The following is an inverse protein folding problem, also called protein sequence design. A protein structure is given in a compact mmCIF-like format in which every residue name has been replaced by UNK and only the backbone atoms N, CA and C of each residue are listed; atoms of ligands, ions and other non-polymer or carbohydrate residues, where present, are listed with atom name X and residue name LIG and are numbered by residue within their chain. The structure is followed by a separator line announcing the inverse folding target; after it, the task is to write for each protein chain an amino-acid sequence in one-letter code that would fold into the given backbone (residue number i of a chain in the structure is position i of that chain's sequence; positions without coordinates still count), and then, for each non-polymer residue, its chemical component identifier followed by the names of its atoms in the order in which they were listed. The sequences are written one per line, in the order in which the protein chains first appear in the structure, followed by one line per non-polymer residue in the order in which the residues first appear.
data_IF_843662258390
#
_entry.id   IF_843662258390
#
_cell.length_a   1.000
_cell.length_b   1.000
_cell.length_c   1.000
_cell.angle_alpha   90.00
_cell.angle_beta   90.00
_cell.angle_gamma   90.00
#
_symmetry.space_group_name_H-M   'P 1'
#
loop_
_entity.id
_entity.type
_entity.pdbx_description
1 polymer ?
#
# COMPACT_ATOMS: atom_id res chain seq x y z
N UNK A 1 3.72 17.68 -5.01
CA UNK A 1 4.06 17.16 -5.13
C UNK A 1 2.67 16.05 -4.59
N UNK A 2 2.57 14.54 -4.81
CA UNK A 2 0.97 13.61 -4.31
C UNK A 2 1.95 13.00 -3.09
N UNK A 3 1.39 13.01 -2.06
CA UNK A 3 1.95 13.03 -0.33
C UNK A 3 1.86 11.46 -0.89
N UNK A 4 3.03 10.74 -0.16
CA UNK A 4 2.84 8.76 -0.39
C UNK A 4 2.36 8.21 1.17
N UNK A 5 2.42 9.00 1.88
CA UNK A 5 1.78 8.94 3.29
C UNK A 5 0.68 9.96 4.06
N UNK A 6 0.23 10.04 5.11
CA UNK A 6 -0.81 10.88 6.22
C UNK A 6 -0.60 11.24 7.14
N UNK A 7 0.45 10.77 7.92
CA UNK A 7 1.13 10.39 9.53
C UNK A 7 1.29 12.19 9.91
N UNK A 8 0.85 13.31 9.51
CA UNK A 8 0.99 13.98 10.30
C UNK A 8 0.22 14.14 11.46
N UNK A 9 -0.94 13.78 11.31
CA UNK A 9 -1.84 13.48 12.17
C UNK A 9 -1.22 12.47 13.21
N UNK A 10 -0.57 11.72 13.51
CA UNK A 10 -0.19 10.72 14.34
C UNK A 10 1.32 11.13 15.07
N UNK A 11 1.43 12.38 14.60
CA UNK A 11 2.38 12.97 15.40
C UNK A 11 2.02 14.42 16.08
N UNK A 12 1.71 14.13 17.18
CA UNK A 12 1.64 14.56 18.35
C UNK A 12 3.00 15.69 19.30
N UNK A 13 2.55 16.44 20.10
CA UNK A 13 3.61 17.51 20.71
C UNK A 13 5.21 16.52 20.37
N UNK A 14 4.82 15.62 21.39
CA UNK A 14 6.19 14.85 22.17
C UNK A 14 6.37 14.08 20.84
N UNK A 15 6.10 13.64 19.78
CA UNK A 15 6.46 12.92 18.88
C UNK A 15 5.51 12.12 18.15
N UNK A 16 5.62 10.64 17.63
CA UNK A 16 4.86 9.51 16.97
C UNK A 16 3.96 8.86 18.13
N UNK A 17 2.67 9.20 18.09
CA UNK A 17 1.49 8.16 18.80
C UNK A 17 1.78 7.12 18.16
N UNK A 18 1.72 5.68 18.73
CA UNK A 18 1.81 4.54 18.21
C UNK A 18 1.37 3.26 19.77
N UNK A 19 1.11 2.35 19.09
CA UNK A 19 1.41 0.82 20.29
C UNK A 19 2.76 0.99 19.49
N UNK A 20 3.12 0.25 21.34
CA UNK A 20 4.68 -0.34 21.63
C UNK A 20 4.69 -1.55 21.74
N UNK A 21 3.53 -2.30 21.79
CA UNK A 21 3.64 -4.18 21.82
C UNK A 21 2.75 -4.85 20.87
N UNK A 22 2.98 -5.50 20.58
CA UNK A 22 2.07 -6.85 19.89
C UNK A 22 2.29 -8.24 20.24
N UNK A 23 1.03 -8.74 19.93
CA UNK A 23 0.09 -8.76 19.13
C UNK A 23 -0.83 -7.89 20.53
N UNK A 24 -1.85 -7.03 19.49
CA UNK A 24 -2.80 -6.21 20.16
C UNK A 24 -4.62 -7.14 20.73
N UNK A 25 -4.85 -7.35 21.56
CA UNK A 25 -5.48 -7.69 22.34
C UNK A 25 -7.04 -7.28 22.06
N UNK A 26 -8.01 -7.61 20.72
CA UNK A 26 -9.30 -7.12 20.41
C UNK A 26 -10.71 -7.95 21.22
N UNK A 27 -11.35 -7.33 22.21
CA UNK A 27 -12.54 -7.75 22.16
C UNK A 27 -13.51 -7.16 21.33
N UNK A 28 -14.51 -7.92 20.95
CA UNK A 28 -15.84 -7.55 20.00
C UNK A 28 -17.41 -7.85 20.91
N UNK A 29 -17.72 -6.87 21.41
CA UNK A 29 -18.60 -6.59 22.40
C UNK A 29 -19.94 -7.38 21.14
N UNK A 30 -20.88 -7.92 22.08
CA UNK A 30 -21.98 -9.13 21.54
C UNK A 30 -22.94 -7.62 21.09
N UNK A 31 -23.17 -7.57 19.67
CA UNK A 31 -24.57 -7.39 19.49
C UNK A 31 -25.81 -6.99 20.21
N UNK A 32 -26.45 -6.40 20.44
CA UNK A 32 -27.80 -5.93 21.49
C UNK A 32 -28.68 -5.65 20.76
N UNK A 33 -28.59 -5.57 19.09
CA UNK A 33 -30.26 -4.56 18.27
C UNK A 33 -31.04 -5.83 18.14
N UNK A 34 -32.03 -5.69 18.41
CA UNK A 34 -33.03 -6.52 17.90
C UNK A 34 -33.47 -6.77 16.78
N UNK A 35 -33.48 -5.63 15.97
CA UNK A 35 -33.63 -5.26 14.77
C UNK A 35 -32.77 -6.51 13.74
N UNK A 36 -31.42 -6.42 13.95
CA UNK A 36 -30.64 -7.23 14.20
C UNK A 36 -30.30 -8.75 14.30
N UNK A 37 -31.16 -9.40 14.79
CA UNK A 37 -31.25 -10.49 15.55
C UNK A 37 -30.45 -12.11 14.70
N UNK A 38 -29.51 -12.73 14.90
CA UNK A 38 -28.81 -13.62 14.12
C UNK A 38 -27.73 -12.90 13.30
N UNK A 39 -27.50 -11.83 13.03
CA UNK A 39 -26.67 -10.85 12.03
C UNK A 39 -25.17 -10.99 12.91
N UNK A 40 -25.15 -10.98 14.09
CA UNK A 40 -23.96 -11.06 14.83
C UNK A 40 -22.44 -11.69 14.38
N UNK A 41 -23.09 -12.84 13.84
CA UNK A 41 -21.76 -13.59 13.05
C UNK A 41 -21.42 -12.79 11.85
N UNK A 42 -21.72 -12.15 10.98
CA UNK A 42 -21.50 -11.52 9.91
C UNK A 42 -20.58 -10.22 10.56
N UNK A 43 -21.37 -9.03 11.41
CA UNK A 43 -20.21 -8.18 11.64
C UNK A 43 -19.14 -8.35 12.47
N UNK A 44 -19.68 -9.72 13.52
CA UNK A 44 -17.94 -9.79 14.50
C UNK A 44 -16.61 -10.14 12.86
N UNK A 45 -17.56 -11.19 11.65
CA UNK A 45 -16.74 -11.31 10.74
C UNK A 45 -15.99 -10.08 9.85
N UNK A 46 -16.60 -8.81 9.80
CA UNK A 46 -16.23 -7.71 9.34
C UNK A 46 -14.86 -7.36 10.02
N UNK A 47 -15.43 -7.15 11.27
CA UNK A 47 -14.30 -6.71 12.14
C UNK A 47 -12.61 -7.85 12.47
N UNK A 48 -13.19 -8.79 11.99
CA UNK A 48 -11.62 -10.10 12.03
C UNK A 48 -11.46 -9.51 10.51
N UNK A 49 -12.03 -9.61 9.48
CA UNK A 49 -11.51 -9.13 8.20
C UNK A 49 -10.75 -7.91 7.99
N UNK A 50 -11.25 -6.81 8.65
CA UNK A 50 -10.88 -5.53 8.85
C UNK A 50 -8.74 -5.33 9.51
N UNK A 51 -8.76 -6.51 10.93
CA UNK A 51 -7.75 -7.03 11.17
C UNK A 51 -6.88 -7.31 10.58
N UNK A 52 -7.27 -8.35 9.82
CA UNK A 52 -6.77 -8.94 8.67
C UNK A 52 -6.06 -7.89 7.98
N UNK A 53 -6.83 -7.12 7.24
CA UNK A 53 -6.23 -6.24 5.73
C UNK A 53 -5.12 -5.60 6.56
N UNK A 54 -5.62 -5.14 8.03
CA UNK A 54 -4.45 -3.88 8.34
C UNK A 54 -3.34 -4.66 8.92
N UNK A 55 -3.11 -5.83 9.32
CA UNK A 55 -2.20 -6.60 9.38
C UNK A 55 -0.99 -7.05 8.03
N UNK A 56 -1.99 -7.36 7.15
CA UNK A 56 -1.72 -7.64 5.81
C UNK A 56 -0.81 -6.01 4.55
N UNK A 57 -1.95 -5.11 5.69
CA UNK A 57 -1.14 -3.83 5.15
C UNK A 57 0.23 -3.47 5.45
N UNK A 58 0.15 -3.58 6.68
CA UNK A 58 1.39 -3.24 7.81
C UNK A 58 3.06 -4.49 7.51
N UNK A 59 2.74 -5.35 6.91
CA UNK A 59 3.55 -6.41 6.42
C UNK A 59 4.14 -7.06 7.37
N UNK A 60 2.90 -7.61 8.35
CA UNK A 60 2.67 -8.24 10.01
C UNK A 60 3.73 -7.63 11.22
N UNK A 61 3.66 -6.31 10.69
CA UNK A 61 4.06 -5.53 11.98
C UNK A 61 3.05 -4.82 13.16
N UNK A 62 2.09 -4.79 12.36
CA UNK A 62 0.64 -5.20 13.36
C UNK A 62 0.52 -6.04 13.31
N UNK A 63 -0.14 -6.44 14.57
CA UNK A 63 -0.54 -8.48 14.83
C UNK A 63 -1.87 -8.18 15.80
N UNK A 64 -3.05 -8.74 15.47
CA UNK A 64 -4.13 -9.28 16.23
C UNK A 64 -4.09 -10.14 16.79
N UNK A 65 -5.07 -10.29 18.26
CA UNK A 65 -5.70 -11.56 18.46
C UNK A 65 -7.10 -11.53 19.42
N UNK A 66 -7.98 -11.93 18.91
CA UNK A 66 -9.31 -11.81 19.16
C UNK A 66 -9.38 -12.95 21.04
N UNK A 67 -9.97 -11.71 21.99
CA UNK A 67 -10.14 -12.17 22.88
C UNK A 67 -11.73 -12.44 23.70
N UNK A 68 -12.32 -12.97 24.18
CA UNK A 68 -13.49 -13.22 24.82
C UNK A 68 -14.04 -12.16 25.99
N UNK A 69 -12.57 -11.48 26.86
CA UNK A 69 -12.70 -10.92 28.05
C UNK A 69 -12.64 -9.37 27.16
N UNK A 70 -13.63 -8.27 27.76
CA UNK A 70 -13.02 -6.73 27.69
C UNK A 70 -11.95 -6.39 28.33
N UNK A 71 -11.70 -6.72 30.01
CA UNK A 71 -10.76 -6.10 30.51
C UNK A 71 -9.64 -6.79 30.38
N UNK A 72 -9.07 -7.72 29.44
CA UNK A 72 -7.97 -8.31 28.77
C UNK A 72 -7.67 -7.39 27.07
N UNK A 73 -8.51 -6.62 26.95
CA UNK A 73 -7.98 -6.12 25.64
C UNK A 73 -7.96 -4.98 25.60
N UNK A 74 -6.81 -4.80 24.72
CA UNK A 74 -6.18 -3.47 24.15
C UNK A 74 -7.43 -2.44 23.65
N UNK A 75 -7.99 -3.38 22.16
CA UNK A 75 -9.06 -2.79 21.90
C UNK A 75 -10.11 -3.07 21.43
N UNK A 76 -11.02 -2.47 21.98
CA UNK A 76 -12.58 -2.46 22.38
C UNK A 76 -13.75 -2.29 21.17
N UNK A 77 -13.91 -3.27 20.58
CA UNK A 77 -15.21 -2.65 19.64
C UNK A 77 -16.84 -2.93 20.08
N UNK A 78 -17.14 -2.02 19.88
CA UNK A 78 -18.71 -2.63 20.14
C UNK A 78 -19.55 -1.36 19.74
N UNK A 79 -20.88 -1.62 19.64
CA UNK A 79 -21.83 -1.39 18.80
C UNK A 79 -23.03 -0.06 19.03
N UNK A 80 -23.09 0.80 18.72
CA UNK A 80 -24.25 1.78 19.13
C UNK A 80 -25.16 2.15 18.09
N UNK A 81 -26.05 2.56 18.40
CA UNK A 81 -27.24 2.86 17.22
C UNK A 81 -26.75 4.48 16.63
N UNK A 82 -26.64 4.14 15.04
CA UNK A 82 -26.42 5.69 14.41
C UNK A 82 -27.07 7.12 15.22
N UNK A 83 -26.65 8.06 15.51
CA UNK A 83 -27.01 9.63 15.87
C UNK A 83 -26.41 9.70 14.61
N UNK A 84 -27.23 11.17 14.18
CA UNK A 84 -26.82 11.62 12.47
C UNK A 84 -25.86 12.06 12.37
N UNK A 85 -25.11 12.06 13.75
CA UNK A 85 -23.91 13.13 13.15
C UNK A 85 -22.57 12.04 13.04
N UNK A 86 -22.01 11.25 13.53
CA UNK A 86 -21.01 10.01 13.08
C UNK A 86 -21.35 8.22 12.64
N UNK A 87 -21.02 8.25 12.00
CA UNK A 87 -21.19 6.26 11.50
C UNK A 87 -20.30 5.76 12.43
N UNK A 88 -19.04 6.02 12.56
CA UNK A 88 -18.29 5.58 13.33
C UNK A 88 -17.27 6.33 14.24
N UNK A 89 -16.69 6.23 15.80
CA UNK A 89 -15.85 6.82 16.53
C UNK A 89 -14.97 5.86 17.35
N UNK A 90 -13.58 6.74 17.07
CA UNK A 90 -12.54 6.06 17.40
C UNK A 90 -12.32 6.82 18.88
N UNK A 91 -11.76 6.35 19.74
CA UNK A 91 -11.39 6.99 21.09
C UNK A 91 -9.80 6.46 21.53
N UNK A 92 -8.92 6.96 21.35
CA UNK A 92 -8.02 5.80 22.11
C UNK A 92 -6.97 6.99 23.19
N UNK A 93 -6.20 6.02 24.29
CA UNK A 93 -5.56 6.50 25.24
C UNK A 93 -4.50 6.41 25.01
N UNK A 94 -3.66 7.11 25.50
CA UNK A 94 -1.79 7.34 25.18
C UNK A 94 -1.54 7.57 26.44
N UNK A 95 -0.33 7.28 27.42
CA UNK A 95 0.54 7.95 27.92
C UNK A 95 1.66 9.56 28.00
N UNK A 96 2.01 9.71 28.69
CA UNK A 96 2.77 11.46 28.79
C UNK A 96 3.64 11.16 27.63
N UNK A 97 3.96 10.21 26.82
CA UNK A 97 5.06 9.55 25.70
C UNK A 97 4.60 9.07 24.07
N UNK A 98 2.98 9.48 24.43
CA UNK A 98 2.60 8.69 23.23
C UNK A 98 2.31 7.63 22.94
N UNK A 99 2.43 6.61 23.89
CA UNK A 99 2.31 4.89 23.74
C UNK A 99 1.24 5.25 23.85
N UNK A 100 0.16 4.49 22.62
CA UNK A 100 -1.15 4.27 22.80
C UNK A 100 -1.23 2.87 24.17
N UNK A 101 -1.92 2.72 24.75
CA UNK A 101 -2.61 1.46 25.47
C UNK A 101 -3.56 1.12 25.78
N UNK A 102 -4.89 2.25 25.00
CA UNK A 102 -6.16 1.60 25.22
C UNK A 102 -6.79 2.50 23.67
N UNK A 103 -7.92 1.61 23.06
CA UNK A 103 -8.71 1.96 22.28
C UNK A 103 -9.75 1.70 22.12
N UNK A 104 -11.01 2.50 22.30
CA UNK A 104 -12.43 2.58 22.42
C UNK A 104 -13.37 2.63 20.61
N UNK A 105 -13.30 1.67 19.83
CA UNK A 105 -13.90 1.80 18.49
C UNK A 105 -15.80 1.29 18.33
N UNK A 106 -16.36 2.28 18.44
CA UNK A 106 -17.79 2.75 18.34
C UNK A 106 -18.15 2.88 17.25
N UNK A 107 -19.05 1.39 16.65
CA UNK A 107 -19.64 1.68 15.27
C UNK A 107 -21.24 1.80 15.39
N UNK A 108 -21.55 2.78 14.63
CA UNK A 108 -23.08 3.06 14.15
C UNK A 108 -23.74 1.78 13.29
N UNK A 109 -24.78 1.94 13.93
CA UNK A 109 -25.68 0.72 13.38
C UNK A 109 -27.04 1.12 13.46
N UNK A 110 -27.79 1.67 12.13
CA UNK A 110 -29.07 1.62 12.03
C UNK A 110 -30.05 0.67 12.67
N UNK A 111 -31.07 1.10 13.24
CA UNK A 111 -32.47 0.14 13.32
C UNK A 111 -33.05 -0.56 12.15
N UNK A 112 -33.18 0.52 10.89
CA UNK A 112 -33.66 0.00 9.40
C UNK A 112 -34.62 1.17 9.55
N UNK A 113 -34.41 1.75 10.61
CA UNK A 113 -35.53 3.20 10.36
C UNK A 113 -34.97 4.46 9.59
N UNK A 114 -33.57 4.49 9.64
CA UNK A 114 -32.65 5.71 8.89
C UNK A 114 -32.22 5.13 7.48
N UNK A 115 -32.38 5.71 6.54
CA UNK A 115 -31.64 5.51 5.07
C UNK A 115 -31.33 4.25 4.87
N UNK A 116 -31.60 3.76 4.07
CA UNK A 116 -31.35 2.34 3.16
C UNK A 116 -29.77 2.21 2.63
N UNK A 117 -29.59 3.70 2.04
CA UNK A 117 -27.62 3.70 1.41
C UNK A 117 -26.88 3.65 2.74
N UNK A 118 -26.92 3.78 3.79
CA UNK A 118 -26.14 3.61 4.91
C UNK A 118 -25.85 2.13 5.48
N UNK A 119 -26.89 1.54 4.61
CA UNK A 119 -27.17 -0.22 5.48
C UNK A 119 -26.08 -1.05 4.39
N UNK A 120 -25.63 -0.67 3.51
CA UNK A 120 -24.93 -1.74 2.83
C UNK A 120 -23.73 -2.23 3.58
N UNK A 121 -23.49 -3.02 3.43
CA UNK A 121 -22.34 -4.31 4.08
C UNK A 121 -21.20 -3.55 3.89
N UNK A 122 -21.14 -3.17 2.75
CA UNK A 122 -19.77 -2.51 2.13
C UNK A 122 -19.70 -1.18 2.75
N UNK A 123 -20.80 -0.36 3.40
CA UNK A 123 -20.74 1.07 3.46
C UNK A 123 -19.92 0.64 5.43
N UNK A 124 -21.01 -0.05 6.05
CA UNK A 124 -20.47 -0.93 7.30
C UNK A 124 -19.33 -1.11 7.38
N UNK A 125 -18.66 -2.16 6.68
CA UNK A 125 -17.74 -2.43 6.12
C UNK A 125 -16.27 -1.19 6.10
N UNK A 126 -16.49 -0.30 5.37
CA UNK A 126 -16.11 0.89 5.11
C UNK A 126 -15.51 1.52 6.40
N UNK A 127 -16.65 1.74 7.34
CA UNK A 127 -16.41 2.34 8.80
C UNK A 127 -15.67 1.39 9.80
N UNK A 128 -16.24 0.34 9.72
CA UNK A 128 -15.31 -0.53 10.00
C UNK A 128 -13.47 -0.67 10.03
N UNK A 129 -13.13 -0.95 8.97
CA UNK A 129 -11.73 -0.42 8.15
C UNK A 129 -11.08 0.96 8.70
N UNK A 130 -11.63 1.75 8.56
CA UNK A 130 -11.71 2.93 8.89
C UNK A 130 -11.44 3.49 10.44
N UNK A 131 -12.35 2.94 11.26
CA UNK A 131 -12.20 3.24 12.62
C UNK A 131 -11.03 2.54 13.40
N UNK A 132 -10.82 0.66 12.70
CA UNK A 132 -9.70 0.15 13.24
C UNK A 132 -7.84 0.90 12.83
N UNK A 133 -8.18 1.80 11.88
CA UNK A 133 -7.42 2.19 11.63
C UNK A 133 -6.67 3.52 11.86
N UNK A 134 -7.83 4.38 12.45
CA UNK A 134 -7.97 5.53 14.39
C UNK A 134 -6.91 4.23 15.22
N UNK A 135 -7.57 2.85 15.63
CA UNK A 135 -7.34 2.84 16.54
C UNK A 135 -5.89 1.61 16.49
N UNK A 136 -5.18 2.08 14.93
CA UNK A 136 -4.06 1.43 15.20
C UNK A 136 -3.03 3.20 15.09
N UNK A 137 -3.55 4.10 15.37
CA UNK A 137 -2.93 5.57 15.63
C UNK A 137 -3.09 6.59 14.18
N UNK A 138 -3.46 5.59 13.32
CA UNK A 138 -3.36 6.85 12.03
C UNK A 138 -4.43 7.84 12.12
N UNK A 139 -4.01 8.80 11.57
CA UNK A 139 -4.95 10.03 11.52
C UNK A 139 -5.48 10.19 10.23
N UNK A 140 -6.61 11.04 9.54
CA UNK A 140 -7.27 11.33 8.59
C UNK A 140 -6.01 11.21 7.38
N UNK A 141 -6.71 10.75 6.39
CA UNK A 141 -6.13 10.84 5.01
C UNK A 141 -6.96 12.32 4.23
N UNK A 142 -5.98 13.08 3.53
CA UNK A 142 -6.78 14.37 2.84
C UNK A 142 -6.99 13.63 1.49
N UNK A 143 -7.16 12.81 1.49
CA UNK A 143 -7.42 12.12 -0.48
C UNK A 143 -8.28 10.85 -0.28
N UNK A 144 -9.34 11.35 -1.01
CA UNK A 144 -10.59 10.54 -1.45
C UNK A 144 -10.75 9.27 -1.70
N UNK A 145 -9.70 9.21 -2.05
CA UNK A 145 -9.38 7.44 -1.92
C UNK A 145 -8.96 6.41 -1.22
N UNK A 146 -8.51 7.28 -0.25
CA UNK A 146 -7.96 6.70 1.31
C UNK A 146 -9.19 6.28 1.98
N UNK A 147 -9.46 4.57 2.54
CA UNK A 147 -10.05 4.56 3.84
C UNK A 147 -9.94 5.88 4.89
N UNK A 148 -8.97 6.20 5.25
CA UNK A 148 -8.80 7.21 5.91
C UNK A 148 -9.12 8.47 5.79
N UNK A 149 -10.09 8.71 4.69
CA UNK A 149 -10.54 9.58 4.32
C UNK A 149 -12.04 10.43 5.20
N UNK A 150 -11.56 12.09 5.23
CA UNK A 150 -13.28 12.38 6.08
C UNK A 150 -13.24 13.61 4.89
N UNK A 151 -14.68 13.73 4.72
CA UNK A 151 -15.78 13.36 5.13
C UNK A 151 -16.07 11.54 4.42
N UNK A 152 -16.45 10.87 4.97
CA UNK A 152 -16.98 9.19 4.38
C UNK A 152 -17.07 9.04 2.80
N UNK A 153 -16.52 9.09 2.18
CA UNK A 153 -16.93 8.42 0.87
C UNK A 153 -17.40 7.23 0.25
N UNK A 154 -18.13 6.99 -0.19
CA UNK A 154 -18.94 5.89 -0.67
C UNK A 154 -18.21 4.52 -1.57
N UNK A 155 -18.44 3.71 -1.93
CA UNK A 155 -17.33 2.62 -2.77
C UNK A 155 -16.05 2.76 -2.44
N UNK A 156 -15.61 3.19 -1.35
CA UNK A 156 -13.92 2.93 -1.06
C UNK A 156 -13.84 1.93 -0.11
N UNK A 157 -14.15 0.64 -0.24
CA UNK A 157 -14.36 -0.35 0.65
C UNK A 157 -12.63 -1.59 0.82
N UNK A 158 -11.48 -0.90 0.44
CA UNK A 158 -10.50 -1.54 0.28
C UNK A 158 -9.00 -0.73 0.93
N UNK A 159 -8.14 -0.82 1.04
CA UNK A 159 -6.89 0.04 1.63
C UNK A 159 -6.63 0.38 0.80
N UNK A 160 -5.59 1.35 0.40
CA UNK A 160 -5.14 2.68 -0.84
C UNK A 160 -3.80 1.85 -0.74
N UNK A 161 -3.07 2.34 -1.91
CA UNK A 161 -1.69 2.08 -1.64
C UNK A 161 -0.90 3.41 -0.61
N UNK A 162 -1.47 4.52 -0.30
CA UNK A 162 -1.40 5.36 1.23
C UNK A 162 -1.68 4.86 1.99
N UNK A 163 -2.76 4.26 2.13
CA UNK A 163 -3.13 3.27 3.61
C UNK A 163 -1.85 2.46 3.95
N UNK A 164 -1.58 1.30 2.81
CA UNK A 164 -0.69 0.75 3.39
C UNK A 164 0.88 1.23 3.61
N UNK A 165 1.15 2.14 2.88
CA UNK A 165 2.47 2.70 3.25
C UNK A 165 2.01 3.69 4.68
N UNK A 166 1.32 4.23 4.42
CA UNK A 166 1.14 5.20 5.86
C UNK A 166 1.28 4.51 7.07
N UNK A 167 0.97 3.02 6.92
CA UNK A 167 0.57 2.70 8.47
C UNK A 167 1.89 1.40 8.86
N UNK A 168 2.87 1.27 7.61
CA UNK A 168 4.18 0.46 7.27
C UNK A 168 5.35 1.47 7.72
N UNK A 169 4.91 2.89 7.67
CA UNK A 169 5.40 3.91 8.09
C UNK A 169 5.63 4.16 9.67
N UNK A 170 3.80 4.38 10.20
CA UNK A 170 3.90 4.35 11.24
C UNK A 170 4.99 3.31 12.25
N UNK A 171 4.73 1.95 11.99
CA UNK A 171 5.36 1.04 12.72
C UNK A 171 6.58 0.81 12.50
N UNK A 172 7.27 1.47 11.32
CA UNK A 172 8.67 1.73 11.00
C UNK A 172 9.59 2.20 11.64
N UNK A 173 8.77 3.61 11.90
CA UNK A 173 9.48 4.81 13.00
C UNK A 173 9.43 4.18 14.79
N UNK A 174 11.02 4.80 15.15
CA UNK A 174 11.16 4.49 16.75
C UNK A 174 10.06 5.02 17.17
N UNK A 175 9.52 4.67 18.66
CA UNK A 175 8.87 5.74 19.67
C UNK A 175 9.26 6.99 19.98
N UNK A 176 8.73 7.83 19.79
CA UNK A 176 9.22 9.07 20.37
C UNK A 176 9.93 9.64 19.24
N UNK A 177 9.78 9.37 17.96
CA UNK A 177 10.18 10.47 16.65
C UNK A 177 9.56 11.68 16.44
N UNK A 178 10.01 12.37 16.81
CA UNK A 178 9.47 13.71 16.45
C UNK A 178 9.87 14.07 15.10
N UNK A 179 9.55 15.01 14.21
CA UNK A 179 8.74 15.68 12.97
C UNK A 179 10.69 15.94 12.81
N UNK A 180 10.98 16.89 13.40
CA UNK A 180 12.98 17.07 13.73
C UNK A 180 13.96 16.38 13.47
N UNK A 181 13.61 15.43 14.21
CA UNK A 181 14.02 14.09 14.23
C UNK A 181 14.04 13.69 13.18
N UNK A 182 12.92 12.99 12.80
CA UNK A 182 13.12 12.35 11.40
C UNK A 182 13.32 13.70 10.55
N UNK A 183 13.09 14.77 10.21
CA UNK A 183 13.80 15.91 8.91
C UNK A 183 15.45 15.76 9.43
N UNK A 184 16.14 15.14 10.35
CA UNK A 184 17.35 15.91 10.75
C UNK A 184 18.19 14.10 10.01
N UNK A 185 17.60 12.66 10.28
CA UNK A 185 17.95 11.60 9.95
C UNK A 185 18.21 11.61 8.65
N UNK A 186 17.02 12.03 8.03
CA UNK A 186 17.00 12.12 6.09
C UNK A 186 17.78 13.64 5.71
N UNK A 187 18.04 14.23 6.34
CA UNK A 187 18.42 15.11 5.87
C UNK A 187 17.35 16.03 4.88
N UNK A 188 16.58 16.06 5.49
CA UNK A 188 15.31 16.32 4.82
C UNK A 188 14.50 17.60 5.42
N UNK A 189 14.84 19.10 4.85
CA UNK A 189 14.61 20.65 5.46
C UNK A 189 12.91 20.38 4.73
N UNK A 190 11.95 20.34 5.66
CA UNK A 190 10.73 20.06 5.77
C UNK A 190 10.35 19.82 7.38
N UNK A 191 8.74 20.30 7.55
CA UNK A 191 8.37 20.67 9.11
C UNK A 191 6.53 19.35 8.75
N UNK A 192 6.77 18.44 7.74
CA UNK A 192 5.90 18.10 7.58
C UNK A 192 6.78 16.44 7.27
N UNK A 193 5.76 15.45 8.40
CA UNK A 193 6.29 14.61 8.12
C UNK A 193 6.21 13.21 6.89
N UNK A 194 5.07 13.91 6.41
CA UNK A 194 4.80 13.26 4.91
C UNK A 194 5.32 13.91 3.72
N UNK A 195 5.77 14.93 4.05
CA UNK A 195 6.99 15.24 2.78
C UNK A 195 7.74 14.96 2.84
N UNK A 196 8.67 14.75 4.10
CA UNK A 196 9.58 13.91 4.31
C UNK A 196 10.04 12.26 4.18
N UNK A 197 8.92 11.88 4.58
CA UNK A 197 8.45 10.24 4.04
C UNK A 197 8.80 10.03 2.44
N UNK A 198 7.81 11.14 2.07
CA UNK A 198 7.55 10.67 0.62
C UNK A 198 8.84 11.14 -0.29
N UNK A 199 9.62 12.15 0.11
CA UNK A 199 11.15 12.69 -0.62
C UNK A 199 12.23 11.53 -0.15
N UNK A 200 12.09 10.83 0.83
CA UNK A 200 12.77 9.02 1.10
C UNK A 200 12.23 8.25 0.47
N UNK A 201 11.05 8.07 -0.02
CA UNK A 201 10.24 6.67 -0.62
C UNK A 201 10.86 7.31 -2.32
N UNK A 202 10.56 8.19 -3.10
CA UNK A 202 11.49 8.44 -3.96
C UNK A 202 13.16 8.59 -4.46
N UNK A 203 13.57 8.58 -3.08
CA UNK A 203 15.05 8.71 -3.28
C UNK A 203 15.58 7.43 -3.00
N UNK A 204 14.98 7.00 -2.32
CA UNK A 204 15.23 5.10 -2.33
C UNK A 204 14.30 4.24 -3.69
N UNK A 205 13.50 5.01 -4.26
CA UNK A 205 12.86 4.13 -5.64
C UNK A 205 13.74 3.51 -6.52
N UNK A 206 13.60 2.19 -6.64
CA UNK A 206 14.82 1.94 -7.84
C UNK A 206 14.96 2.53 -8.97
N UNK A 207 16.11 2.37 -9.82
CA UNK A 207 15.77 3.43 -11.47
C UNK A 207 15.06 2.52 -12.02
N UNK A 208 14.53 3.25 -13.19
CA UNK A 208 13.43 2.64 -14.18
C UNK A 208 14.24 1.05 -14.43
N UNK A 209 15.68 1.00 -14.41
CA UNK A 209 17.01 -0.67 -14.92
C UNK A 209 16.25 -1.02 -13.89
N UNK A 210 16.33 -1.08 -12.45
CA UNK A 210 16.44 -1.85 -11.42
C UNK A 210 15.09 -2.41 -11.52
N UNK A 211 13.68 -1.45 -11.41
CA UNK A 211 12.58 -1.85 -11.66
C UNK A 211 12.44 -3.03 -12.84
N UNK A 212 12.93 -2.90 -14.05
CA UNK A 212 12.68 -3.86 -14.73
C UNK A 212 13.39 -5.04 -14.66
N UNK A 213 14.78 -4.71 -13.43
CA UNK A 213 15.22 -5.86 -13.25
C UNK A 213 14.73 -7.18 -12.29
N UNK A 214 14.30 -6.21 -11.59
CA UNK A 214 13.59 -7.00 -10.36
C UNK A 214 12.18 -7.63 -10.83
N UNK A 215 11.41 -6.90 -11.95
CA UNK A 215 9.97 -7.67 -12.09
C UNK A 215 10.80 -8.60 -13.44
N UNK A 216 11.43 -8.69 -14.15
CA UNK A 216 12.34 -10.00 -14.89
C UNK A 216 12.78 -10.94 -13.70
N UNK A 217 12.00 -12.25 -14.27
CA UNK A 217 12.10 -13.69 -13.64
C UNK A 217 13.61 -13.43 -13.20
N UNK A 218 14.05 -14.77 -11.61
CA UNK A 218 15.73 -14.57 -11.78
C UNK A 218 16.57 -15.27 -12.40
N UNK A 219 15.69 -15.94 -13.47
CA UNK A 219 16.16 -16.91 -14.73
C UNK A 219 16.80 -15.79 -16.16
N UNK A 220 18.17 -15.74 -15.37
CA UNK A 220 19.19 -15.13 -15.69
C UNK A 220 19.51 -15.94 -17.40
N UNK A 221 18.67 -15.28 -18.40
CA UNK A 221 19.08 -16.27 -19.90
C UNK A 221 20.33 -16.93 -20.30
N UNK A 222 19.84 -18.41 -20.16
CA UNK A 222 21.40 -19.32 -19.97
C UNK A 222 21.84 -19.09 -21.54
N UNK A 223 22.74 -18.71 -21.48
CA UNK A 223 23.91 -18.71 -22.91
C UNK A 223 24.09 -20.30 -23.30
N UNK A 224 23.21 -20.55 -24.10
CA UNK A 224 23.54 -22.18 -25.12
C UNK A 224 24.69 -21.90 -25.78
N UNK A 225 25.57 -22.44 -25.39
CA UNK A 225 27.09 -22.79 -25.75
C UNK A 225 26.63 -23.41 -27.29
N UNK A 226 25.77 -24.40 -27.76
CA UNK A 226 25.49 -25.37 -28.73
C UNK A 226 25.03 -24.48 -29.54
N UNK A 227 24.11 -23.61 -29.54
CA UNK A 227 23.32 -22.64 -30.28
C UNK A 227 24.02 -21.85 -30.74
N UNK A 228 24.89 -21.10 -29.62
CA UNK A 228 25.71 -20.37 -29.89
C UNK A 228 26.64 -20.91 -31.17
N UNK A 229 27.36 -21.55 -31.09
CA UNK A 229 28.05 -22.27 -31.76
C UNK A 229 27.50 -22.62 -33.14
N UNK A 230 26.42 -23.33 -33.20
CA UNK A 230 25.86 -23.21 -34.63
C UNK A 230 25.39 -21.95 -35.30
N UNK A 231 24.96 -20.92 -34.46
CA UNK A 231 25.00 -19.38 -35.08
C UNK A 231 26.59 -18.94 -35.64
N UNK A 232 27.53 -19.06 -34.84
CA UNK A 232 28.79 -18.66 -35.37
C UNK A 232 29.01 -19.54 -36.69
N UNK A 233 28.81 -20.73 -36.62
CA UNK A 233 29.10 -22.03 -37.94
C UNK A 233 28.13 -21.11 -39.07
N UNK A 234 26.76 -20.93 -38.96
CA UNK A 234 26.42 -19.89 -40.13
C UNK A 234 26.91 -19.12 -40.19
N UNK A 235 27.15 -17.97 -39.70
CA UNK A 235 27.70 -16.72 -39.72
C UNK A 235 29.24 -17.06 -40.36
N UNK A 236 30.22 -17.74 -40.25
CA UNK A 236 30.89 -17.79 -40.85
C UNK A 236 30.86 -19.02 -41.99
N UNK A 237 29.53 -19.30 -42.51
CA UNK A 237 29.21 -20.12 -43.48
C UNK A 237 29.05 -18.85 -44.33
N UNK A 238 28.04 -18.03 -44.15
CA UNK A 238 28.02 -16.79 -45.03
C UNK A 238 28.95 -16.01 -45.34
N UNK A 239 29.94 -15.94 -44.52
CA UNK A 239 31.11 -15.24 -44.96
C UNK A 239 32.06 -15.79 -45.95
N UNK A 240 32.04 -17.04 -45.87
CA UNK A 240 32.63 -17.85 -46.68
C UNK A 240 31.59 -17.74 -47.95
N UNK A 241 30.56 -17.98 -48.29
CA UNK A 241 29.69 -17.25 -49.07
C UNK A 241 30.12 -16.21 -50.07
N UNK A 242 30.08 -15.37 -48.85
CA UNK A 242 30.40 -13.89 -49.79
C UNK A 242 31.67 -13.69 -50.25
N UNK A 243 32.87 -14.27 -49.57
CA UNK A 243 34.01 -14.40 -50.19
C UNK A 243 34.16 -15.01 -51.65
N UNK A 244 33.19 -16.21 -51.99
CA UNK A 244 32.96 -16.72 -52.53
C UNK A 244 32.62 -16.82 -53.78
N UNK A 245 31.69 -14.88 -54.13
CA UNK A 245 31.13 -14.67 -55.04
C UNK A 245 31.64 -14.61 -56.15
N UNK A 246 31.73 -15.09 -56.90
CA UNK A 246 32.41 -15.41 -58.09
C UNK A 246 31.30 -14.60 -59.15
N UNK A 247 31.19 -13.19 -59.57
CA UNK A 247 30.39 -12.47 -60.49
C UNK A 247 30.31 -13.39 -61.91
N UNK A 248 29.35 -13.08 -62.11
CA UNK A 248 29.36 -13.67 -63.91
C UNK A 248 30.01 -12.69 -64.49
N UNK A 249 30.57 -13.06 -65.73
CA UNK A 249 31.60 -12.25 -66.60
C UNK A 249 30.53 -11.29 -67.38
N UNK A 250 29.57 -11.74 -67.60
CA UNK A 250 27.75 -10.34 -67.92
C UNK A 250 28.22 -8.98 -67.19
N UNK A 251 27.69 -9.58 -65.49
CA UNK A 251 28.05 -8.71 -64.48
C UNK A 251 29.18 -7.81 -64.51
N UNK A 252 30.37 -8.54 -64.45
CA UNK A 252 31.49 -7.80 -65.12
C UNK A 252 32.01 -7.10 -66.15
N UNK A 253 31.19 -7.34 -66.77
CA UNK A 253 31.47 -6.61 -68.03
C UNK A 253 30.69 -5.30 -68.18
N UNK A 254 29.33 -5.49 -67.47
CA UNK A 254 28.42 -4.60 -66.68
C UNK A 254 29.37 -3.55 -66.56
N UNK A 255 29.64 -3.71 -65.08
CA UNK A 255 30.45 -3.16 -64.56
C UNK A 255 31.70 -2.49 -65.04
N UNK A 256 32.09 -2.84 -66.00
CA UNK A 256 33.77 -2.77 -66.02
C UNK A 256 33.74 -1.49 -67.62
N UNK A 257 32.66 -1.55 -68.44
CA UNK A 257 32.27 -0.31 -69.27
C UNK A 257 32.14 0.99 -68.76
N UNK A 258 32.80 1.92 -69.18
CA UNK A 258 32.66 3.42 -69.05
C UNK A 258 31.27 3.50 -69.20
N UNK A 259 30.66 4.42 -68.44
CA UNK A 259 29.35 4.94 -68.70
C UNK A 259 29.69 6.03 -70.05
N UNK A 260 29.67 6.10 -71.13
CA UNK A 260 29.63 7.39 -72.14
C UNK A 260 28.33 7.96 -71.79
N UNK A 261 28.58 8.73 -70.84
CA UNK A 261 27.15 10.06 -70.77
C UNK A 261 27.12 10.65 -72.03
N UNK A 262 26.18 10.62 -72.77
CA UNK A 262 25.79 11.38 -74.02
C UNK A 262 24.64 12.56 -72.90
N UNK A 263 25.21 13.67 -73.23
CA UNK A 263 24.58 14.91 -73.14
C UNK A 263 24.10 15.26 -74.44
N UNK A 264 22.88 15.33 -74.27
CA UNK A 264 21.90 16.32 -74.98
C UNK A 264 20.72 16.09 -74.44
#
# INVERSE_FOLDING_TARGET
MEMKTYLNESFKSKGLLRWTFMPLNVFIAPMKFYSKQGQDYLYKQMVIKACEEWERASMGRVRFVLVDNLLSSNINVEWRRIDRKALGHCKFSFDATNRLYGAEVSIGLSDGVMCQRYMAEEEVYHTILHEIGHALGLGHSPYDTDIMYTPHKYGVVSLSPRDKTSIQWLYKLEQGTSVANLSSKYKIGSNNPDEIITKVILQNNPSEFEQVKNSLSPSVPKKDLLTEQTNIADLKKYNLAIQNIQLSDNVKRYLGKPIEKKID
#
